data_IF_300429023850
#
_entry.id   IF_300429023850
#
_cell.length_a   1.000
_cell.length_b   1.000
_cell.length_c   1.000
_cell.angle_alpha   90.00
_cell.angle_beta   90.00
_cell.angle_gamma   90.00
#
_symmetry.space_group_name_H-M   'P 1'
#
loop_
_entity.id
_entity.type
_entity.pdbx_description
1 polymer ?
#
# COMPACT_ATOMS: atom_id res chain seq x y z
N UNK A 1 -33.45 -14.70 19.81
CA UNK A 1 -32.24 -14.52 18.92
C UNK A 1 -31.26 -14.31 19.80
N UNK A 2 -30.35 -15.05 20.30
CA UNK A 2 -29.33 -15.26 21.36
C UNK A 2 -28.36 -14.63 20.50
N UNK A 3 -27.89 -13.34 21.01
CA UNK A 3 -26.34 -12.77 20.93
C UNK A 3 -25.24 -13.83 20.53
N UNK A 4 -24.88 -13.87 19.37
CA UNK A 4 -23.57 -14.72 19.16
C UNK A 4 -22.53 -14.07 19.66
N UNK A 5 -22.39 -13.00 20.25
CA UNK A 5 -21.10 -12.67 21.18
C UNK A 5 -20.20 -13.70 22.23
N UNK A 6 -19.05 -13.99 21.27
CA UNK A 6 -18.21 -14.15 22.39
C UNK A 6 -17.28 -13.29 23.22
N UNK A 7 -17.62 -13.28 24.87
CA UNK A 7 -17.55 -12.27 25.43
C UNK A 7 -15.82 -12.39 25.72
N UNK A 8 -15.27 -13.11 26.04
CA UNK A 8 -13.53 -13.47 26.03
C UNK A 8 -13.13 -13.11 25.00
N UNK A 9 -13.92 -13.37 23.95
CA UNK A 9 -12.44 -13.22 22.40
C UNK A 9 -12.74 -11.77 21.90
N UNK A 10 -14.09 -11.13 22.45
CA UNK A 10 -14.33 -9.58 22.17
C UNK A 10 -13.54 -9.07 23.52
N UNK A 11 -13.17 -9.02 24.48
CA UNK A 11 -12.78 -8.31 25.39
C UNK A 11 -11.77 -8.23 24.91
N UNK A 12 -10.64 -9.17 24.55
CA UNK A 12 -9.30 -9.96 23.97
C UNK A 12 -8.68 -9.20 23.40
N UNK A 13 -9.70 -8.92 22.09
CA UNK A 13 -9.65 -8.45 20.72
C UNK A 13 -9.50 -6.48 21.06
N UNK A 14 -10.37 -6.43 22.02
CA UNK A 14 -10.74 -4.72 22.30
C UNK A 14 -9.17 -4.37 23.15
N UNK A 15 -8.89 -5.28 24.17
CA UNK A 15 -7.79 -4.89 25.06
C UNK A 15 -6.57 -4.80 23.82
N UNK A 16 -6.34 -5.71 22.71
CA UNK A 16 -5.16 -5.67 21.75
C UNK A 16 -5.02 -4.66 21.17
N UNK A 17 -6.45 -3.70 20.94
CA UNK A 17 -6.77 -2.69 19.87
C UNK A 17 -6.49 -1.68 20.60
N UNK A 18 -6.98 -1.24 21.48
CA UNK A 18 -6.67 -0.61 22.93
C UNK A 18 -5.30 -0.14 22.74
N UNK A 19 -4.33 -1.51 22.91
CA UNK A 19 -2.89 -1.20 23.21
C UNK A 19 -2.22 -0.45 21.98
N UNK A 20 -2.83 -0.93 20.56
CA UNK A 20 -2.47 -1.01 19.71
C UNK A 20 -2.48 0.69 19.25
N UNK A 21 -3.94 1.26 20.01
CA UNK A 21 -4.12 2.78 19.58
C UNK A 21 -3.22 3.43 20.68
N UNK A 22 -3.08 2.58 21.80
CA UNK A 22 -2.41 3.78 22.68
C UNK A 22 -0.90 4.00 22.24
N UNK A 23 -0.08 2.51 21.68
CA UNK A 23 1.00 2.96 21.33
C UNK A 23 1.22 3.88 20.17
N UNK A 24 -0.08 3.87 19.24
CA UNK A 24 0.15 4.82 17.88
C UNK A 24 0.35 6.48 18.41
N UNK A 25 -0.66 6.31 19.75
CA UNK A 25 -0.52 7.52 20.27
C UNK A 25 0.40 8.15 21.07
N UNK A 26 1.23 7.53 21.73
CA UNK A 26 2.39 7.84 22.42
C UNK A 26 3.85 7.38 21.75
N UNK A 27 3.64 6.63 20.80
CA UNK A 27 4.94 6.46 20.01
C UNK A 27 4.85 6.03 18.94
N UNK A 28 4.56 6.36 17.74
CA UNK A 28 3.50 6.48 16.58
C UNK A 28 4.58 5.80 15.91
N UNK A 29 5.83 5.63 15.43
CA UNK A 29 6.69 4.92 14.89
C UNK A 29 6.29 2.98 15.31
N UNK A 30 6.60 2.91 16.60
CA UNK A 30 5.94 1.34 17.34
C UNK A 30 4.42 1.09 16.95
N UNK A 31 3.56 2.26 17.25
CA UNK A 31 1.94 2.08 17.14
C UNK A 31 1.77 1.67 15.30
N UNK A 32 2.86 2.14 14.69
CA UNK A 32 2.67 1.63 13.03
C UNK A 32 3.26 0.22 12.58
N UNK A 33 4.18 -0.07 13.56
CA UNK A 33 4.87 -1.18 13.15
C UNK A 33 3.61 -2.23 14.20
N UNK A 34 3.17 -2.24 15.15
CA UNK A 34 2.26 -3.35 15.99
C UNK A 34 0.58 -2.97 14.73
N UNK A 35 -0.21 -2.16 14.52
CA UNK A 35 -1.00 -1.70 13.24
C UNK A 35 -0.72 -3.01 12.55
N UNK A 36 0.41 -3.40 11.95
CA UNK A 36 0.27 -4.26 11.35
C UNK A 36 0.20 -6.07 11.42
N UNK A 37 -0.19 -6.16 13.06
CA UNK A 37 -0.46 -7.33 13.41
C UNK A 37 -1.77 -6.93 13.62
N UNK A 38 -2.45 -5.83 14.05
CA UNK A 38 -3.76 -5.07 14.73
C UNK A 38 -5.13 -5.72 13.62
N UNK A 39 -5.01 -6.06 13.13
CA UNK A 39 -5.83 -6.76 11.59
C UNK A 39 -5.96 -8.17 12.17
N UNK A 40 -5.10 -8.96 12.95
CA UNK A 40 -5.52 -10.52 13.58
C UNK A 40 -6.25 -10.74 14.55
N UNK A 41 -6.41 -9.79 15.48
CA UNK A 41 -7.33 -10.30 16.24
C UNK A 41 -9.45 -9.49 14.97
N UNK A 42 -9.01 -8.89 14.72
CA UNK A 42 -10.22 -8.47 13.67
C UNK A 42 -10.59 -9.33 12.70
N UNK A 43 -9.74 -9.92 12.30
CA UNK A 43 -10.09 -10.97 10.79
C UNK A 43 -10.81 -12.63 11.88
N UNK A 44 -9.75 -13.12 13.24
CA UNK A 44 -10.21 -13.89 14.08
C UNK A 44 -11.75 -13.61 14.56
N UNK A 45 -12.54 -12.39 14.51
CA UNK A 45 -13.83 -11.96 14.79
C UNK A 45 -14.51 -12.49 14.30
N UNK A 46 -14.37 -11.51 13.22
CA UNK A 46 -14.99 -11.55 11.60
C UNK A 46 -15.30 -13.25 11.42
N UNK A 47 -14.42 -13.73 11.57
CA UNK A 47 -14.43 -15.57 11.32
C UNK A 47 -15.33 -16.16 12.05
N UNK A 48 -15.48 -15.96 13.16
CA UNK A 48 -15.62 -16.91 14.47
C UNK A 48 -17.79 -16.24 15.04
N UNK A 49 -17.37 -14.69 14.70
CA UNK A 49 -19.03 -13.95 14.76
C UNK A 49 -19.03 -12.58 14.39
N UNK A 50 -19.56 -12.11 13.50
CA UNK A 50 -19.90 -10.88 13.06
C UNK A 50 -20.26 -9.92 14.13
N UNK A 51 -21.19 -10.35 14.70
CA UNK A 51 -21.53 -9.68 15.96
C UNK A 51 -20.19 -9.31 17.12
N UNK A 52 -19.18 -10.33 17.07
CA UNK A 52 -18.52 -10.07 18.36
C UNK A 52 -17.90 -9.26 17.78
N UNK A 53 -17.10 -9.14 16.29
CA UNK A 53 -16.68 -8.36 15.61
C UNK A 53 -16.78 -6.66 15.48
N UNK A 54 -18.34 -6.63 15.57
CA UNK A 54 -19.56 -4.95 15.37
C UNK A 54 -18.80 -4.44 16.56
N UNK A 55 -19.53 -5.61 17.59
CA UNK A 55 -19.11 -4.99 18.90
C UNK A 55 -17.73 -4.62 19.31
N UNK A 56 -16.49 -5.32 19.31
CA UNK A 56 -15.68 -4.60 19.59
C UNK A 56 -15.31 -3.59 18.57
N UNK A 57 -15.57 -3.25 17.24
CA UNK A 57 -14.95 -2.49 16.14
C UNK A 57 -15.98 -0.72 17.02
N UNK A 58 -16.93 -1.25 17.10
CA UNK A 58 -17.61 -0.18 18.02
C UNK A 58 -16.85 0.89 19.32
N UNK A 59 -16.78 -0.25 20.18
CA UNK A 59 -15.82 0.07 21.51
C UNK A 59 -14.50 0.47 21.00
N UNK A 60 -13.66 0.15 19.82
CA UNK A 60 -12.27 0.44 19.69
C UNK A 60 -12.53 1.79 19.10
N UNK A 61 -13.75 2.27 17.93
CA UNK A 61 -13.87 3.70 17.82
C UNK A 61 -14.26 4.32 18.90
N UNK A 62 -15.57 4.17 19.34
CA UNK A 62 -15.60 5.27 20.39
C UNK A 62 -14.18 5.88 21.88
N UNK A 63 -13.41 4.72 22.18
CA UNK A 63 -12.42 4.78 22.83
C UNK A 63 -11.05 5.11 22.36
N UNK A 64 -11.13 5.49 20.79
CA UNK A 64 -10.15 6.04 20.26
C UNK A 64 -10.16 7.18 19.90
N UNK A 65 -11.54 7.43 19.90
CA UNK A 65 -12.09 9.02 19.64
C UNK A 65 -11.80 9.88 21.30
N UNK A 66 -12.17 9.17 22.25
CA UNK A 66 -11.49 10.00 23.65
C UNK A 66 -10.54 9.98 23.68
N UNK A 67 -9.57 9.37 22.77
CA UNK A 67 -7.86 10.21 22.79
C UNK A 67 -7.69 11.26 21.92
N UNK A 68 -9.07 11.65 21.25
CA UNK A 68 -8.57 13.04 20.73
C UNK A 68 -7.61 13.23 19.71
N UNK A 69 -7.21 11.82 19.06
CA UNK A 69 -6.35 11.64 18.16
C UNK A 69 -6.60 11.50 16.46
N UNK A 70 -6.55 12.43 15.75
CA UNK A 70 -7.45 12.00 14.24
C UNK A 70 -6.82 11.17 13.53
N UNK A 71 -5.17 11.16 13.64
CA UNK A 71 -4.64 10.51 13.31
C UNK A 71 -4.82 8.70 13.50
N UNK A 72 -4.35 9.11 15.31
CA UNK A 72 -4.41 7.47 15.70
C UNK A 72 -6.27 6.66 15.19
N UNK A 73 -7.13 7.88 15.28
CA UNK A 73 -8.95 7.55 14.90
C UNK A 73 -8.66 6.78 13.81
N UNK A 74 -8.27 7.14 12.43
CA UNK A 74 -8.12 7.01 10.91
C UNK A 74 -7.17 5.85 10.83
N UNK A 75 -5.96 5.37 11.05
CA UNK A 75 -5.28 4.00 11.07
C UNK A 75 -6.08 2.96 12.16
N UNK A 76 -6.99 3.03 13.31
CA UNK A 76 -7.55 2.47 13.72
C UNK A 76 -9.16 1.77 13.03
N UNK A 77 -9.60 2.63 12.46
CA UNK A 77 -10.98 2.34 11.60
C UNK A 77 -10.42 1.90 9.91
N UNK A 78 -8.92 1.98 9.82
CA UNK A 78 -8.66 1.50 8.35
C UNK A 78 -7.98 0.00 8.72
N UNK A 79 -7.44 -0.40 9.80
CA UNK A 79 -7.37 -1.81 10.73
C UNK A 79 -8.40 -2.16 11.02
N UNK A 80 -9.39 -2.13 11.29
CA UNK A 80 -11.25 -2.59 11.38
C UNK A 80 -11.44 -2.80 9.94
N UNK A 81 -11.49 -1.78 8.95
CA UNK A 81 -11.99 -2.13 7.64
C UNK A 81 -11.17 -3.12 6.85
N UNK A 82 -9.84 -3.12 7.22
CA UNK A 82 -9.30 -4.53 6.88
C UNK A 82 -9.19 -5.58 7.11
N UNK A 83 -9.49 -5.34 8.68
CA UNK A 83 -9.32 -6.41 8.98
C UNK A 83 -11.32 -7.62 8.39
N UNK A 84 -12.16 -6.46 8.17
CA UNK A 84 -13.67 -6.94 7.68
C UNK A 84 -12.66 -7.48 6.27
N UNK A 85 -12.86 -6.54 5.60
CA UNK A 85 -12.21 -6.92 4.00
C UNK A 85 -11.15 -8.09 3.84
N UNK A 86 -10.40 -8.68 4.33
CA UNK A 86 -9.71 -9.42 4.34
C UNK A 86 -10.26 -11.09 4.80
N UNK A 87 -10.78 -10.58 6.10
CA UNK A 87 -11.17 -11.59 6.58
C UNK A 87 -12.95 -12.04 6.12
N UNK A 88 -13.54 -11.59 5.40
CA UNK A 88 -14.83 -11.81 4.04
C UNK A 88 -14.14 -12.64 3.01
N UNK A 89 -13.06 -11.97 2.74
CA UNK A 89 -12.80 -12.86 1.69
C UNK A 89 -11.60 -14.03 1.70
N UNK A 90 -11.23 -14.46 2.62
CA UNK A 90 -10.80 -15.65 3.71
C UNK A 90 -12.45 -16.60 3.62
N UNK A 91 -13.48 -16.06 3.79
CA UNK A 91 -14.79 -16.96 4.01
C UNK A 91 -14.99 -17.28 2.70
N UNK A 92 -14.86 -16.54 1.69
CA UNK A 92 -14.92 -16.65 0.67
C UNK A 92 -13.97 -17.53 -0.39
N UNK A 93 -12.74 -18.07 0.35
CA UNK A 93 -11.77 -18.71 -0.10
C UNK A 93 -10.84 -17.93 -1.41
N UNK A 94 -10.86 -17.25 -1.32
CA UNK A 94 -10.40 -16.43 -2.37
C UNK A 94 -8.52 -16.55 -2.68
N UNK A 95 -7.99 -15.95 -4.06
CA UNK A 95 -6.78 -16.59 -4.19
C UNK A 95 -6.21 -15.45 -2.93
N UNK A 96 -4.63 -15.35 -2.60
CA UNK A 96 -3.68 -14.34 -2.26
C UNK A 96 -3.77 -13.00 -2.90
N UNK A 97 -3.02 -13.12 -3.85
CA UNK A 97 -3.05 -12.68 -4.77
C UNK A 97 -4.68 -11.27 -5.05
N UNK A 98 -5.79 -12.06 -5.21
CA UNK A 98 -7.09 -11.65 -5.43
C UNK A 98 -7.33 -10.93 -4.07
N UNK A 99 -6.86 -11.38 -2.51
CA UNK A 99 -7.20 -10.56 -1.90
C UNK A 99 -6.12 -9.37 -1.38
N UNK A 100 -4.83 -9.59 -2.28
CA UNK A 100 -4.24 -8.27 -2.17
C UNK A 100 -4.21 -7.13 -2.98
N UNK A 101 -5.14 -7.52 -3.93
CA UNK A 101 -5.33 -6.79 -4.79
C UNK A 101 -6.67 -5.71 -4.55
N UNK A 102 -7.62 -6.68 -4.30
CA UNK A 102 -8.58 -6.34 -3.41
C UNK A 102 -8.73 -5.35 -1.97
N UNK A 103 -8.13 -6.05 -1.37
CA UNK A 103 -7.73 -5.15 -0.14
C UNK A 103 -7.21 -3.79 -0.49
N UNK A 104 -6.27 -3.90 -1.33
CA UNK A 104 -5.19 -2.68 -1.76
C UNK A 104 -6.53 -1.38 -2.47
N UNK A 105 -7.19 -2.07 -3.08
CA UNK A 105 -8.29 -1.39 -3.98
C UNK A 105 -9.29 -0.53 -3.07
N UNK A 106 -9.68 -1.45 -1.98
CA UNK A 106 -10.50 -0.86 -1.40
C UNK A 106 -9.77 0.31 0.00
N UNK A 107 -9.18 -0.38 0.86
CA UNK A 107 -7.93 0.59 1.20
C UNK A 107 -7.97 1.61 0.66
N UNK A 108 -7.01 1.89 -0.40
CA UNK A 108 -6.72 2.94 -1.07
C UNK A 108 -7.66 4.00 -1.78
N UNK A 109 -9.29 3.58 -1.88
CA UNK A 109 -10.07 4.88 -2.39
C UNK A 109 -10.59 5.26 -0.83
N UNK A 110 -10.72 4.02 0.35
CA UNK A 110 -11.49 4.97 1.52
C UNK A 110 -10.23 5.32 1.80
N UNK A 111 -9.14 5.26 2.30
CA UNK A 111 -7.94 6.94 2.66
C UNK A 111 -7.75 7.85 1.90
N UNK A 112 -8.38 7.67 0.58
CA UNK A 112 -7.82 9.07 -0.49
C UNK A 112 -9.11 9.74 -0.28
N UNK A 113 -10.77 9.03 -0.08
CA UNK A 113 -11.85 10.11 0.25
C UNK A 113 -11.55 10.64 1.95
N UNK A 114 -10.85 9.49 2.65
CA UNK A 114 -11.15 10.02 4.24
C UNK A 114 -9.92 11.67 3.88
N UNK A 115 -8.99 11.43 3.24
CA UNK A 115 -7.24 12.26 3.11
C UNK A 115 -8.11 13.78 2.58
N UNK A 116 -9.07 13.23 1.58
CA UNK A 116 -9.91 14.60 0.95
C UNK A 116 -10.72 14.75 1.96
N UNK A 117 -11.61 14.58 2.48
CA UNK A 117 -12.69 15.04 3.66
C UNK A 117 -12.19 15.45 4.62
N UNK A 118 -11.04 14.88 5.11
CA UNK A 118 -10.44 15.91 6.21
C UNK A 118 -9.66 16.98 6.32
N UNK A 119 -9.26 17.13 4.99
CA UNK A 119 -8.78 18.43 4.28
C UNK A 119 -9.77 19.49 3.97
N UNK A 120 -11.03 18.99 3.34
CA UNK A 120 -12.09 19.96 3.27
C UNK A 120 -12.66 20.79 4.37
N UNK A 121 -12.70 19.87 6.02
CA UNK A 121 -13.27 20.14 7.16
C UNK A 121 -11.66 20.57 7.90
N UNK A 122 -10.68 20.89 7.33
CA UNK A 122 -9.34 21.73 7.86
C UNK A 122 -9.28 20.44 8.87
N UNK A 123 -9.14 19.42 9.12
CA UNK A 123 -8.91 18.60 10.07
C UNK A 123 -7.39 17.97 10.02
N UNK A 124 -6.60 18.53 8.99
CA UNK A 124 -5.12 18.15 8.65
C UNK A 124 -5.37 19.27 7.32
N UNK A 125 -3.63 19.75 7.38
CA UNK A 125 -3.55 20.88 6.39
C UNK A 125 -3.56 19.88 5.20
N UNK A 126 -3.13 21.11 4.12
CA UNK A 126 -3.34 20.73 2.41
C UNK A 126 -1.72 19.93 2.32
N UNK A 127 -1.62 19.02 1.39
CA UNK A 127 -0.88 18.16 0.52
C UNK A 127 0.17 18.88 0.45
N UNK A 128 0.31 20.47 0.22
CA UNK A 128 1.08 21.18 0.20
C UNK A 128 1.82 21.61 1.46
N UNK A 129 1.23 22.28 2.47
CA UNK A 129 1.19 22.38 3.81
C UNK A 129 2.34 21.33 4.64
N UNK A 130 1.71 20.24 4.08
CA UNK A 130 2.82 19.00 4.73
C UNK A 130 3.63 18.47 4.35
N UNK A 131 4.30 19.22 3.17
CA UNK A 131 6.22 19.41 3.07
C UNK A 131 6.54 20.43 3.31
N UNK A 132 5.61 21.23 4.28
CA UNK A 132 6.44 22.59 4.66
C UNK A 132 7.76 22.31 5.44
N UNK A 133 7.54 21.02 6.18
CA UNK A 133 8.82 20.79 7.39
C UNK A 133 10.01 20.44 6.76
N UNK A 134 9.46 19.52 5.57
CA UNK A 134 10.81 18.57 4.76
C UNK A 134 11.52 20.35 3.67
N UNK A 135 10.83 20.78 3.50
CA UNK A 135 11.25 22.25 2.81
C UNK A 135 11.63 22.90 3.60
N UNK A 136 11.13 23.47 4.70
CA UNK A 136 12.44 24.07 5.78
C UNK A 136 13.56 23.77 5.67
N UNK A 137 13.61 22.12 6.30
CA UNK A 137 14.94 21.20 6.63
C UNK A 137 16.07 21.33 5.30
N UNK A 138 15.24 20.96 4.40
CA UNK A 138 16.28 21.11 3.30
C UNK A 138 16.89 22.86 3.18
N UNK A 139 15.91 23.95 3.13
CA UNK A 139 16.28 25.49 2.71
C UNK A 139 17.42 25.69 3.84
N UNK A 140 17.41 25.14 5.46
CA UNK A 140 18.34 25.09 5.95
C UNK A 140 19.86 24.75 5.61
N UNK A 141 19.52 23.36 4.81
CA UNK A 141 20.57 22.47 4.56
C UNK A 141 21.69 23.24 3.57
N UNK A 142 20.25 23.96 2.48
CA UNK A 142 21.22 24.61 1.29
C UNK A 142 21.86 25.98 1.60
N UNK A 143 21.42 26.88 2.14
CA UNK A 143 21.56 28.30 2.66
C UNK A 143 22.83 27.93 3.85
N UNK A 144 23.02 26.88 4.08
CA UNK A 144 24.21 26.68 4.74
C UNK A 144 25.61 26.33 4.00
N UNK A 145 25.35 25.96 2.55
CA UNK A 145 26.04 25.01 1.24
C UNK A 145 26.24 25.98 0.66
N UNK A 146 25.73 27.79 0.60
CA UNK A 146 26.27 28.27 -0.39
C UNK A 146 25.49 27.79 -2.03
N UNK A 147 24.61 27.06 -2.22
CA UNK A 147 23.95 26.71 -3.31
C UNK A 147 22.77 27.67 -4.37
N UNK A 148 23.52 27.65 -5.62
CA UNK A 148 23.11 28.25 -6.64
C UNK A 148 21.22 28.88 -6.55
N UNK A 149 20.90 29.64 -6.99
CA UNK A 149 19.29 30.09 -6.89
C UNK A 149 18.74 28.96 -8.12
N UNK A 150 19.51 28.66 -8.76
CA UNK A 150 18.86 27.28 -9.77
C UNK A 150 18.64 26.28 -9.13
N UNK A 151 19.21 25.91 -8.35
CA UNK A 151 19.00 24.54 -7.59
C UNK A 151 17.68 24.42 -6.54
N UNK A 152 17.45 25.60 -5.83
CA UNK A 152 16.81 26.39 -5.13
C UNK A 152 15.69 25.81 -5.99
N UNK A 153 15.28 26.58 -6.93
CA UNK A 153 13.78 26.34 -7.96
C UNK A 153 13.46 24.97 -8.14
N UNK A 154 14.87 24.27 -8.66
CA UNK A 154 14.66 22.73 -8.88
C UNK A 154 14.43 21.36 -7.87
N UNK A 155 14.53 22.46 -6.61
CA UNK A 155 14.23 21.46 -5.13
C UNK A 155 12.53 21.86 -5.56
N UNK A 156 12.43 22.92 -5.36
CA UNK A 156 10.39 23.57 -5.03
C UNK A 156 10.05 23.24 -5.95
N UNK A 157 10.81 22.93 -6.86
CA UNK A 157 9.83 22.05 -8.04
C UNK A 157 9.38 20.66 -7.93
N UNK A 158 10.36 20.33 -7.40
CA UNK A 158 10.47 18.72 -6.97
C UNK A 158 9.67 18.67 -5.49
N UNK A 159 9.54 19.32 -4.66
CA UNK A 159 8.52 19.30 -3.77
C UNK A 159 6.91 20.08 -4.04
N UNK A 160 7.04 20.42 -5.46
CA UNK A 160 5.56 20.92 -5.54
C UNK A 160 4.82 19.38 -6.75
N UNK A 161 5.71 18.85 -7.02
CA UNK A 161 5.92 17.93 -7.84
C UNK A 161 5.32 16.39 -6.94
N UNK A 162 5.94 16.17 -5.41
CA UNK A 162 6.03 15.16 -4.62
C UNK A 162 3.95 15.23 -4.13
N UNK A 163 3.74 16.98 -3.70
CA UNK A 163 2.82 16.99 -3.45
C UNK A 163 1.52 16.91 -4.77
N UNK A 164 2.05 17.04 -5.78
CA UNK A 164 0.80 16.71 -6.94
C UNK A 164 0.72 15.22 -6.53
N UNK A 165 2.17 14.19 -6.73
CA UNK A 165 2.05 12.83 -6.66
C UNK A 165 1.64 12.49 -5.61
N UNK A 166 1.10 13.06 -4.43
CA UNK A 166 0.53 12.57 -2.70
C UNK A 166 -0.60 11.34 -2.86
N UNK A 167 -0.85 11.08 -3.77
CA UNK A 167 -2.43 10.31 -3.86
C UNK A 167 -1.90 9.07 -4.73
N UNK A 168 -1.21 8.30 -4.99
CA UNK A 168 -0.43 7.84 -6.05
C UNK A 168 0.76 7.21 -4.74
N UNK A 169 1.60 8.06 -4.00
CA UNK A 169 1.97 7.89 -2.68
C UNK A 169 1.64 6.52 -1.82
N UNK A 170 0.51 7.63 -1.84
CA UNK A 170 -0.63 7.13 -0.48
C UNK A 170 -0.78 5.73 -0.81
N UNK A 171 -1.32 5.36 -2.35
CA UNK A 171 -1.86 3.93 -3.11
C UNK A 171 -0.68 2.97 -2.59
N UNK A 172 0.63 3.27 -3.39
CA UNK A 172 1.64 2.53 -2.76
C UNK A 172 1.76 2.39 -1.67
N UNK A 173 1.47 3.29 -0.60
CA UNK A 173 2.15 2.79 1.03
C UNK A 173 0.79 1.41 1.43
N UNK A 174 0.02 2.02 0.64
CA UNK A 174 -1.29 1.22 1.32
C UNK A 174 -1.21 -0.21 0.76
N UNK A 175 -0.09 -0.54 -0.44
CA UNK A 175 -0.19 -1.35 -1.17
C UNK A 175 1.03 -2.10 -0.24
N UNK A 176 2.21 -1.56 -0.09
CA UNK A 176 3.18 -2.08 0.59
C UNK A 176 2.47 -2.59 2.40
N UNK A 177 1.91 -1.89 2.77
CA UNK A 177 1.09 -1.86 4.05
C UNK A 177 0.28 -3.15 3.66
N UNK A 178 -0.58 -3.37 3.34
CA UNK A 178 -1.49 -4.59 2.69
C UNK A 178 -0.32 -5.86 2.31
N UNK A 179 0.41 -5.85 2.05
CA UNK A 179 1.68 -6.83 1.36
C UNK A 179 2.17 -7.50 2.85
N UNK A 180 2.95 -6.45 3.51
CA UNK A 180 3.49 -7.04 4.70
C UNK A 180 2.15 -7.47 5.60
N UNK A 181 1.32 -6.66 6.00
CA UNK A 181 0.23 -7.22 6.52
C UNK A 181 -0.17 -8.96 5.84
N UNK A 182 -0.63 -9.46 5.03
CA UNK A 182 -0.99 -10.40 4.82
C UNK A 182 0.19 -11.32 4.82
N UNK A 183 1.71 -11.16 4.35
CA UNK A 183 2.83 -12.07 4.83
C UNK A 183 2.86 -12.38 6.33
N UNK A 184 2.40 -11.28 7.54
CA UNK A 184 2.58 -11.76 8.40
C UNK A 184 1.52 -12.33 9.15
N UNK A 185 0.52 -11.56 9.11
CA UNK A 185 -0.90 -12.21 9.10
C UNK A 185 -1.24 -13.41 8.95
N UNK A 186 -1.06 -13.97 7.72
CA UNK A 186 -1.75 -15.51 7.73
C UNK A 186 -0.89 -16.79 7.69
N UNK A 187 0.41 -16.54 8.32
CA UNK A 187 0.60 -17.77 9.22
C UNK A 187 0.05 -17.60 10.81
N UNK A 188 0.04 -16.78 11.20
CA UNK A 188 -0.92 -16.34 12.64
C UNK A 188 -2.09 -17.46 12.60
N UNK A 189 -2.87 -16.61 11.52
CA UNK A 189 -4.14 -17.17 11.46
C UNK A 189 -4.45 -18.59 10.96
N UNK A 190 -3.57 -18.96 10.19
CA UNK A 190 -3.24 -20.53 10.66
C UNK A 190 -3.42 -21.21 11.85
N UNK A 191 -2.61 -21.10 12.87
CA UNK A 191 -2.78 -21.46 14.23
C UNK A 191 -3.81 -21.63 14.64
N UNK A 192 -5.08 -20.42 14.12
CA UNK A 192 -6.38 -20.11 14.56
C UNK A 192 -7.20 -20.83 13.77
N UNK A 193 -6.96 -22.55 13.61
CA UNK A 193 -7.81 -22.77 12.18
C UNK A 193 -8.33 -22.35 11.43
N UNK A 194 -7.77 -21.13 10.87
CA UNK A 194 -8.29 -20.11 10.08
C UNK A 194 -7.58 -20.24 8.76
N UNK A 195 -8.19 -21.14 7.17
CA UNK A 195 -7.38 -21.48 5.95
C UNK A 195 -7.10 -20.70 5.49
N UNK A 196 -5.79 -20.05 5.34
CA UNK A 196 -5.39 -18.98 4.31
C UNK A 196 -4.48 -19.42 3.16
N UNK A 197 -4.67 -19.06 2.34
CA UNK A 197 -4.06 -19.11 0.60
C UNK A 197 -2.60 -18.84 0.55
N UNK A 198 -1.98 -19.40 -0.39
CA UNK A 198 -0.70 -19.23 -0.22
C UNK A 198 -0.34 -18.27 -1.51
N UNK A 199 1.08 -17.08 -1.38
CA UNK A 199 1.21 -16.78 -2.78
C UNK A 199 1.92 -17.65 -3.92
N UNK A 200 1.42 -17.42 -4.95
CA UNK A 200 1.96 -17.71 -6.08
C UNK A 200 3.34 -17.61 -6.56
N UNK A 201 4.56 -17.98 -6.05
CA UNK A 201 5.50 -17.61 -6.31
C UNK A 201 5.95 -16.38 -7.45
N UNK A 202 6.87 -15.15 -7.16
CA UNK A 202 6.55 -14.17 -8.14
C UNK A 202 6.73 -14.40 -9.38
N UNK A 203 7.53 -15.63 -9.80
CA UNK A 203 7.94 -15.86 -11.47
C UNK A 203 6.02 -16.01 -12.01
N UNK A 204 5.30 -16.64 -11.50
CA UNK A 204 4.03 -17.02 -11.97
C UNK A 204 3.03 -15.99 -11.74
N UNK A 205 3.32 -14.67 -11.80
CA UNK A 205 2.70 -13.77 -11.55
C UNK A 205 2.39 -13.46 -12.88
N UNK A 206 1.15 -12.86 -12.97
CA UNK A 206 0.86 -12.37 -14.95
C UNK A 206 -0.40 -11.19 -14.85
N UNK A 207 -0.21 -10.03 -14.91
CA UNK A 207 -1.04 -9.07 -14.86
C UNK A 207 -1.68 -9.47 -15.71
N UNK A 208 -2.73 -8.60 -16.07
CA UNK A 208 -3.97 -8.64 -17.42
C UNK A 208 -3.66 -7.83 -17.99
N UNK A 209 -3.83 -8.53 -20.01
CA UNK A 209 -2.79 -7.47 -20.82
C UNK A 209 -3.99 -5.73 -20.70
N UNK A 210 -5.32 -5.68 -20.68
CA UNK A 210 -5.99 -4.54 -19.91
C UNK A 210 -5.34 -3.92 -19.59
N UNK A 211 -4.47 -3.95 -18.28
CA UNK A 211 -3.56 -2.75 -17.76
C UNK A 211 -2.28 -2.77 -18.72
N UNK A 212 -2.00 -3.59 -19.68
CA UNK A 212 -1.17 -2.88 -20.42
C UNK A 212 -1.84 -1.44 -21.26
N UNK A 213 -3.30 -1.68 -22.01
CA UNK A 213 -3.47 -0.79 -22.61
C UNK A 213 -3.84 0.62 -22.20
N UNK A 214 -4.39 0.39 -20.71
CA UNK A 214 -4.52 1.52 -19.64
C UNK A 214 -3.28 2.45 -19.57
N UNK A 215 -2.28 1.67 -19.57
CA UNK A 215 -0.66 1.90 -18.95
C UNK A 215 -0.46 3.19 -20.61
N UNK A 216 -0.66 2.56 -21.76
CA UNK A 216 -0.47 2.94 -22.94
C UNK A 216 -1.10 4.45 -23.13
N UNK A 217 -2.58 4.36 -22.56
CA UNK A 217 -3.46 5.19 -22.84
C UNK A 217 -2.69 7.05 -21.95
N UNK A 218 -2.30 6.06 -20.90
CA UNK A 218 -1.90 7.09 -19.68
C UNK A 218 -0.42 7.53 -20.31
N UNK A 219 0.43 7.00 -20.76
CA UNK A 219 1.62 7.73 -21.05
C UNK A 219 1.29 8.77 -22.42
N UNK A 220 0.41 8.39 -23.28
CA UNK A 220 0.03 9.30 -24.10
C UNK A 220 -0.57 10.25 -23.44
N UNK A 221 -1.80 10.05 -22.30
CA UNK A 221 -2.31 11.71 -21.52
C UNK A 221 -0.87 12.41 -21.11
N UNK A 222 0.09 11.54 -20.75
CA UNK A 222 1.17 12.17 -20.39
C UNK A 222 2.24 13.36 -21.17
N UNK A 223 2.05 12.96 -22.13
CA UNK A 223 2.31 14.26 -23.09
C UNK A 223 1.45 15.16 -23.29
N UNK A 224 0.62 15.16 -23.22
CA UNK A 224 -0.14 16.38 -22.95
C UNK A 224 -0.64 16.95 -21.83
N UNK A 225 -0.15 16.60 -20.69
CA UNK A 225 -0.26 17.07 -19.64
C UNK A 225 0.69 18.20 -18.82
N UNK A 226 0.77 19.20 -19.66
CA UNK A 226 2.25 20.04 -19.47
C UNK A 226 1.94 21.08 -19.28
N UNK A 227 0.72 21.43 -18.83
CA UNK A 227 -0.06 22.96 -17.75
C UNK A 227 -0.16 22.02 -16.24
N UNK A 228 0.15 23.02 -15.27
CA UNK A 228 -0.59 22.17 -14.21
C UNK A 228 -1.90 22.69 -13.93
N UNK A 229 -2.59 21.50 -13.17
CA UNK A 229 -3.71 21.46 -13.13
C UNK A 229 -4.28 20.39 -12.78
N UNK A 230 -5.59 19.77 -12.79
CA UNK A 230 -6.38 18.62 -12.33
C UNK A 230 -6.30 17.53 -13.37
N UNK A 231 -6.03 17.81 -14.55
CA UNK A 231 -5.58 17.11 -15.70
C UNK A 231 -4.58 16.59 -15.24
N UNK A 232 -3.52 16.77 -15.63
CA UNK A 232 -1.75 16.50 -15.02
C UNK A 232 -2.16 15.55 -13.74
N UNK A 233 -2.42 16.49 -12.57
CA UNK A 233 -2.55 15.67 -11.09
C UNK A 233 -3.14 14.56 -11.25
N UNK A 234 -4.20 13.86 -12.00
CA UNK A 234 -4.60 12.57 -11.72
C UNK A 234 -3.49 12.10 -12.97
N UNK A 235 -3.36 12.35 -13.92
CA UNK A 235 -2.73 11.74 -15.12
C UNK A 235 -1.00 11.29 -14.43
N UNK A 236 -0.63 12.06 -13.90
CA UNK A 236 0.71 11.84 -13.20
C UNK A 236 0.61 10.80 -11.99
N UNK A 237 -0.57 10.49 -11.48
CA UNK A 237 -0.91 9.48 -10.17
C UNK A 237 -1.31 8.34 -10.91
N UNK A 238 -2.07 7.99 -11.77
CA UNK A 238 -2.35 6.62 -12.86
C UNK A 238 -1.04 6.34 -13.46
N UNK A 239 0.14 7.61 -13.39
CA UNK A 239 0.85 6.88 -14.43
C UNK A 239 2.09 6.19 -13.32
N UNK A 240 2.13 6.74 -11.93
CA UNK A 240 2.94 6.34 -11.18
C UNK A 240 2.47 4.63 -11.09
N UNK A 241 1.00 4.84 -10.57
CA UNK A 241 0.61 3.57 -9.87
C UNK A 241 0.47 2.22 -10.93
N UNK A 242 0.79 2.70 -12.41
CA UNK A 242 1.09 1.65 -13.74
C UNK A 242 2.06 1.21 -13.72
N UNK A 243 2.89 2.43 -13.84
CA UNK A 243 4.44 2.04 -13.61
C UNK A 243 4.83 1.06 -12.49
N UNK A 244 4.08 1.18 -11.24
CA UNK A 244 4.66 0.16 -10.42
C UNK A 244 4.10 -1.56 -10.61
N UNK A 245 2.93 -0.99 -11.34
CA UNK A 245 2.14 -2.73 -11.77
C UNK A 245 3.46 -3.21 -12.86
N UNK A 246 3.68 -2.87 -13.71
CA UNK A 246 4.96 -2.86 -14.97
C UNK A 246 6.15 -3.56 -14.09
N UNK A 247 6.59 -2.53 -13.27
CA UNK A 247 7.86 -2.79 -12.88
C UNK A 247 7.56 -4.29 -11.57
N UNK A 248 5.94 -4.98 -11.26
CA UNK A 248 6.29 -5.80 -10.67
C UNK A 248 6.05 -6.67 -11.56
N UNK A 249 5.69 -6.61 -12.81
CA UNK A 249 5.43 -7.21 -13.97
C UNK A 249 6.87 -7.48 -14.42
N UNK A 250 7.95 -6.67 -14.41
CA UNK A 250 9.34 -6.84 -14.97
C UNK A 250 9.79 -7.94 -14.10
N UNK A 251 10.05 -7.53 -12.42
CA UNK A 251 10.25 -8.34 -11.56
C UNK A 251 10.11 -9.83 -11.71
N UNK A 252 8.44 -10.46 -12.02
CA UNK A 252 8.00 -11.40 -12.64
C UNK A 252 8.65 -12.20 -13.34
N UNK A 253 9.29 -11.76 -14.61
CA UNK A 253 9.75 -11.85 -15.74
C UNK A 253 11.66 -12.33 -15.08
N UNK A 254 12.05 -10.96 -14.80
CA UNK A 254 13.17 -11.68 -13.68
C UNK A 254 13.47 -12.89 -13.48
N UNK A 255 12.74 -13.20 -12.52
CA UNK A 255 12.22 -14.32 -11.61
C UNK A 255 11.90 -15.30 -12.70
N UNK A 256 11.32 -15.54 -13.42
CA UNK A 256 11.10 -16.49 -14.25
C UNK A 256 12.35 -16.88 -15.41
N UNK A 257 13.30 -15.65 -15.43
CA UNK A 257 14.17 -16.41 -16.71
C UNK A 257 14.94 -17.16 -15.47
N UNK A 258 15.84 -16.58 -14.17
CA UNK A 258 16.49 -17.49 -12.97
C UNK A 258 15.73 -18.48 -13.58
N UNK A 259 14.55 -18.81 -13.43
CA UNK A 259 14.22 -20.17 -12.62
C UNK A 259 14.02 -21.07 -14.25
N UNK A 260 13.73 -20.26 -15.35
CA UNK A 260 13.67 -21.19 -16.76
C UNK A 260 15.45 -21.73 -16.92
N UNK A 261 16.24 -20.62 -16.84
CA UNK A 261 17.83 -21.11 -16.59
C UNK A 261 18.36 -21.52 -15.76
N UNK A 262 17.72 -22.51 -14.49
CA UNK A 262 18.24 -23.19 -13.43
C UNK A 262 19.07 -22.65 -12.64
N UNK A 263 19.16 -20.85 -12.41
CA UNK A 263 19.81 -20.23 -12.08
C UNK A 263 19.98 -20.34 -10.51
N UNK A 264 20.97 -19.99 -9.92
CA UNK A 264 20.60 -19.94 -8.45
C UNK A 264 19.60 -18.83 -8.23
N UNK A 265 19.48 -19.00 -7.06
CA UNK A 265 17.73 -18.43 -6.27
C UNK A 265 18.86 -16.95 -6.08
N UNK A 266 19.80 -17.35 -5.03
CA UNK A 266 20.32 -15.15 -4.69
C UNK A 266 21.07 -14.59 -5.99
N UNK A 267 21.63 -15.70 -7.08
CA UNK A 267 21.92 -14.62 -8.61
C UNK A 267 20.61 -14.39 -9.12
N UNK A 268 19.12 -14.70 -9.07
CA UNK A 268 18.69 -14.09 -9.52
C UNK A 268 17.75 -13.30 -8.53
N UNK A 269 17.67 -13.12 -7.24
CA UNK A 269 17.28 -12.26 -6.02
C UNK A 269 18.31 -10.88 -6.35
N UNK A 270 20.09 -11.03 -6.98
CA UNK A 270 20.88 -10.45 -6.65
C UNK A 270 20.22 -9.20 -7.76
N UNK A 271 19.88 -10.15 -9.18
CA UNK A 271 19.88 -9.05 -9.98
C UNK A 271 18.39 -8.58 -10.32
N UNK A 272 17.54 -9.21 -9.50
CA UNK A 272 16.15 -7.86 -8.81
C UNK A 272 16.19 -6.92 -7.84
N UNK A 273 17.19 -7.22 -7.26
CA UNK A 273 18.15 -5.98 -6.15
C UNK A 273 18.38 -4.95 -6.85
N UNK A 274 19.53 -5.30 -8.01
CA UNK A 274 20.21 -4.52 -8.53
C UNK A 274 19.48 -3.51 -9.64
N UNK A 275 18.28 -4.54 -9.83
CA UNK A 275 17.50 -3.44 -11.48
C UNK A 275 16.43 -2.56 -9.93
N UNK A 276 16.20 -3.23 -8.56
CA UNK A 276 15.73 -1.89 -7.92
C UNK A 276 16.52 -1.08 -7.18
N UNK A 277 18.15 -1.07 -7.37
CA UNK A 277 18.62 0.00 -6.03
C UNK A 277 19.18 1.00 -7.26
N UNK A 278 19.55 0.77 -8.34
CA UNK A 278 19.79 1.88 -9.62
C UNK A 278 18.61 1.72 -10.33
N UNK A 279 18.46 3.62 -9.92
CA UNK A 279 17.45 4.37 -10.49
C UNK A 279 17.01 3.97 -11.92
N UNK A 280 18.19 4.19 -12.79
CA UNK A 280 17.70 4.06 -14.14
C UNK A 280 17.34 2.62 -14.77
N UNK A 281 17.66 1.67 -14.09
CA UNK A 281 17.54 -0.45 -14.08
C UNK A 281 15.82 0.37 -13.86
N UNK A 282 15.61 0.91 -12.57
CA UNK A 282 13.90 0.74 -12.35
C UNK A 282 13.01 0.48 -14.08
N UNK A 283 13.12 1.22 -14.62
CA UNK A 283 12.60 1.80 -15.90
C UNK A 283 12.90 1.07 -16.88
N UNK A 284 14.11 -0.03 -17.08
CA UNK A 284 14.42 -1.08 -17.48
C UNK A 284 13.65 -1.77 -17.09
N UNK A 285 13.54 -2.18 -16.01
CA UNK A 285 12.49 -3.51 -15.45
C UNK A 285 11.58 -3.19 -16.02
N UNK A 286 11.06 -2.13 -15.65
CA UNK A 286 9.35 -1.49 -16.09
C UNK A 286 9.20 -2.06 -17.33
N UNK A 287 10.07 -1.67 -18.36
CA UNK A 287 10.06 -2.01 -19.53
C UNK A 287 9.72 -3.33 -20.29
N UNK A 288 11.01 -4.30 -19.21
CA UNK A 288 10.59 -6.10 -19.48
C UNK A 288 8.73 -6.13 -19.17
N UNK A 289 8.35 -5.61 -18.27
CA UNK A 289 6.61 -5.90 -17.70
C UNK A 289 6.29 -5.39 -18.63
N UNK A 290 6.27 -4.40 -19.63
CA UNK A 290 5.55 -4.04 -20.98
C UNK A 290 5.90 -4.94 -21.68
N UNK A 291 6.82 -5.37 -22.36
CA UNK A 291 7.41 -6.39 -22.92
C UNK A 291 6.70 -7.63 -23.24
N UNK A 292 6.78 -8.16 -21.96
CA UNK A 292 5.76 -9.21 -21.25
C UNK A 292 4.51 -9.71 -21.92
N UNK A 293 3.85 -8.10 -21.43
CA UNK A 293 2.57 -8.06 -21.41
C UNK A 293 1.86 -8.05 -22.89
N UNK A 294 2.62 -7.29 -24.09
CA UNK A 294 2.74 -7.23 -25.20
C UNK A 294 2.76 -8.39 -25.85
N UNK A 295 4.05 -8.84 -25.86
CA UNK A 295 4.41 -10.20 -26.44
C UNK A 295 4.35 -11.10 -25.50
N UNK A 296 4.39 -11.75 -24.49
CA UNK A 296 4.36 -12.73 -23.61
C UNK A 296 6.00 -13.16 -23.73
N UNK A 297 6.53 -12.43 -23.13
CA UNK A 297 7.60 -12.92 -23.03
C UNK A 297 7.99 -14.17 -22.02
N UNK A 298 7.30 -14.33 -21.21
CA UNK A 298 7.78 -15.70 -20.22
C UNK A 298 7.62 -17.03 -21.84
N UNK A 299 6.56 -16.93 -22.37
CA UNK A 299 6.52 -17.94 -23.05
C UNK A 299 7.84 -18.31 -23.76
N UNK A 300 8.13 -16.79 -24.84
CA UNK A 300 9.54 -17.07 -25.51
C UNK A 300 10.74 -17.35 -24.97
N UNK A 301 11.27 -17.51 -23.38
CA UNK A 301 11.93 -17.79 -22.57
C UNK A 301 11.61 -19.65 -22.99
N UNK A 302 12.77 -20.34 -23.91
CA UNK A 302 12.78 -21.43 -23.99
C UNK A 302 13.53 -22.20 -22.26
N UNK A 303 13.11 -23.67 -21.54
CA UNK A 303 14.12 -23.61 -21.06
C UNK A 303 15.45 -23.94 -21.21
#
# INVERSE_FOLDING_TARGET
MFSKIYPKATVLSILTLIVVALALHILPPLGLVLSAFATIPGIILWHKSIESFGLTAVVTVVLTTLLGNIFVLSIMVLVLITSFVVGQLLKERTSKERILYITTTYISMISLIAFMGLQTFDKIPSATVLMNPIKDQMHQVISGASVGNEYKQMLEEGFRQLAVQLPSMVIIAVFLLILINLIITFPILRKFKIATPIFKPLYAWQMSRSLLWIYIIVLICVMFASQAGTFQSIVLNFEIVLSLCMYIQGLSVIHFFGKAKSMPLVLTVLLMVIGTILMPLTHIVSLLGVIDLCFNLKSIIKK
#
